data_IF_889530700466
#
_entry.id   IF_889530700466
#
_cell.length_a   1.000
_cell.length_b   1.000
_cell.length_c   1.000
_cell.angle_alpha   90.00
_cell.angle_beta   90.00
_cell.angle_gamma   90.00
#
_symmetry.space_group_name_H-M   'P 1'
#
loop_
_entity.id
_entity.type
_entity.pdbx_description
1 polymer ?
#
# COMPACT_ATOMS: atom_id res chain seq x y z
N UNK A 1 11.87 24.92 -15.38
CA UNK A 1 11.09 24.41 -14.17
C UNK A 1 11.07 22.73 -13.99
N UNK A 2 11.85 21.78 -13.09
CA UNK A 2 11.37 20.67 -13.37
C UNK A 2 10.56 19.90 -13.37
N UNK A 3 9.71 19.50 -13.80
CA UNK A 3 8.54 18.29 -13.83
C UNK A 3 8.64 17.86 -12.13
N UNK A 4 8.01 18.20 -11.30
CA UNK A 4 7.67 17.11 -10.20
C UNK A 4 7.57 15.82 -10.72
N UNK A 5 8.37 14.80 -10.63
CA UNK A 5 7.99 13.61 -10.32
C UNK A 5 7.34 13.05 -10.09
N UNK A 6 5.83 12.18 -11.07
CA UNK A 6 4.77 11.64 -9.95
C UNK A 6 5.26 11.21 -8.58
N UNK A 7 4.24 11.29 -7.61
CA UNK A 7 4.47 10.99 -6.34
C UNK A 7 3.72 9.67 -5.69
N UNK A 8 4.29 8.24 -5.76
CA UNK A 8 3.28 7.51 -5.09
C UNK A 8 3.44 7.48 -3.76
N UNK A 9 2.03 6.38 -3.41
CA UNK A 9 1.60 6.35 -1.49
C UNK A 9 1.12 4.81 -1.77
N UNK A 10 1.25 4.11 -1.03
CA UNK A 10 0.85 3.06 -0.46
C UNK A 10 -0.29 2.95 -0.42
N UNK A 11 -0.85 1.92 -0.72
CA UNK A 11 -2.42 1.24 -0.82
C UNK A 11 -2.82 0.93 0.30
N UNK A 12 -4.06 1.79 1.11
CA UNK A 12 -4.45 1.06 2.61
C UNK A 12 -5.48 2.26 2.96
N UNK A 13 -6.16 1.62 4.09
CA UNK A 13 -6.97 2.45 4.68
C UNK A 13 -7.09 2.26 6.62
N UNK A 14 -8.96 2.37 7.04
CA UNK A 14 -8.22 2.52 8.36
C UNK A 14 -8.98 1.20 8.78
N UNK A 15 -8.36 0.51 10.18
CA UNK A 15 -8.60 -0.72 10.48
C UNK A 15 -9.92 -0.69 11.30
N UNK A 16 -11.44 -1.21 10.68
CA UNK A 16 -12.04 -1.76 11.56
C UNK A 16 -12.56 -2.32 12.63
N UNK A 17 -13.49 -1.50 13.09
CA UNK A 17 -13.88 -2.48 14.90
C UNK A 17 -13.99 -4.04 14.15
N UNK A 18 -13.21 -5.24 15.06
CA UNK A 18 -13.12 -6.29 14.64
C UNK A 18 -12.61 -6.67 13.88
N UNK A 19 -11.86 -5.85 12.87
CA UNK A 19 -10.69 -6.22 12.16
C UNK A 19 -9.38 -6.46 13.09
N UNK A 20 -8.82 -7.73 11.71
CA UNK A 20 -6.72 -7.70 11.92
C UNK A 20 -6.52 -6.76 11.38
N UNK A 21 -5.40 -6.41 11.71
CA UNK A 21 -4.45 -5.61 10.55
C UNK A 21 -4.05 -6.80 8.89
N UNK A 22 -4.45 -7.85 9.22
CA UNK A 22 -4.53 -8.90 8.12
C UNK A 22 -5.65 -8.78 7.27
N UNK A 23 -6.37 -8.78 7.45
CA UNK A 23 -7.98 -8.45 7.50
C UNK A 23 -7.92 -7.13 6.43
N UNK A 24 -8.47 -6.21 7.85
CA UNK A 24 -8.45 -5.13 7.15
C UNK A 24 -7.37 -4.94 5.79
N UNK A 25 -6.44 -5.42 5.64
CA UNK A 25 -5.63 -4.76 4.33
C UNK A 25 -6.01 -5.90 3.28
N UNK A 26 -6.28 -7.14 3.31
CA UNK A 26 -7.79 -7.76 2.60
C UNK A 26 -8.14 -7.02 1.86
N UNK A 27 -9.05 -6.74 2.81
CA UNK A 27 -10.28 -5.84 2.23
C UNK A 27 -10.35 -4.29 1.53
N UNK A 28 -9.49 -3.63 2.14
CA UNK A 28 -8.76 -2.35 1.40
C UNK A 28 -8.35 -2.47 0.03
N UNK A 29 -7.26 -3.38 -0.14
CA UNK A 29 -6.75 -4.09 -2.01
C UNK A 29 -7.89 -4.36 -2.54
N UNK A 30 -8.76 -5.53 -1.77
CA UNK A 30 -10.33 -5.82 -2.82
C UNK A 30 -10.84 -4.49 -3.08
N UNK A 31 -11.01 -3.89 -2.26
CA UNK A 31 -12.17 -2.53 -2.48
C UNK A 31 -11.43 -1.60 -3.76
N UNK A 32 -10.08 -1.17 -3.42
CA UNK A 32 -9.42 -0.26 -4.28
C UNK A 32 -9.07 -1.10 -5.15
N UNK A 33 -9.04 -1.68 -5.40
CA UNK A 33 -8.20 -2.63 -6.61
C UNK A 33 -9.08 -3.72 -7.31
N UNK A 34 -9.89 -4.15 -6.81
CA UNK A 34 -10.44 -5.54 -7.08
C UNK A 34 -9.30 -6.20 -7.07
N UNK A 35 -8.26 -6.51 -6.29
CA UNK A 35 -7.33 -7.76 -6.55
C UNK A 35 -7.07 -8.15 -5.04
N UNK A 36 -7.16 -10.04 -5.45
CA UNK A 36 -6.88 -11.06 -4.49
C UNK A 36 -5.46 -11.25 -4.61
N UNK A 37 -5.13 -11.22 -3.22
CA UNK A 37 -3.85 -11.51 -2.81
C UNK A 37 -3.75 -13.25 -2.36
N UNK A 38 -2.75 -13.79 -2.80
CA UNK A 38 -2.71 -15.11 -2.51
C UNK A 38 -1.98 -15.50 -0.98
N UNK A 39 -1.01 -14.12 -0.33
CA UNK A 39 -0.42 -14.32 0.92
C UNK A 39 -0.40 -12.90 1.20
N UNK A 40 -0.39 -12.74 2.36
CA UNK A 40 -0.19 -11.62 3.46
C UNK A 40 0.70 -11.97 4.51
N UNK A 41 1.86 -11.16 4.42
CA UNK A 41 2.79 -10.75 5.51
C UNK A 41 2.21 -9.49 6.23
N UNK A 42 2.08 -9.45 7.96
CA UNK A 42 2.73 -8.54 8.80
C UNK A 42 4.47 -8.16 8.50
N UNK A 43 4.56 -7.02 8.80
CA UNK A 43 6.03 -6.52 8.38
C UNK A 43 6.77 -5.76 9.73
N UNK A 44 5.68 -4.76 10.20
CA UNK A 44 6.06 -3.88 10.94
C UNK A 44 5.02 -2.89 11.21
N UNK A 45 5.10 -2.25 12.41
CA UNK A 45 3.71 -0.55 12.79
C UNK A 45 4.98 0.60 13.23
N UNK A 46 4.42 1.69 12.79
CA UNK A 46 5.45 3.08 13.10
C UNK A 46 3.97 3.65 13.50
N UNK A 47 4.45 4.57 14.82
CA UNK A 47 3.44 5.72 15.03
C UNK A 47 3.98 6.91 13.90
N UNK A 48 3.24 7.51 13.04
CA UNK A 48 2.98 8.82 12.29
C UNK A 48 2.11 9.79 12.30
N UNK A 49 2.36 10.74 13.03
CA UNK A 49 1.45 12.20 13.36
C UNK A 49 0.20 11.74 13.95
N UNK A 50 0.94 11.21 15.34
CA UNK A 50 -0.45 10.55 16.11
C UNK A 50 -0.57 9.61 15.79
N UNK A 51 -1.22 8.64 14.94
CA UNK A 51 -1.44 7.30 14.74
C UNK A 51 -0.76 6.20 14.45
N UNK A 52 -1.14 5.10 14.66
CA UNK A 52 -0.09 3.71 14.19
C UNK A 52 -0.58 3.26 12.86
N UNK A 53 0.39 3.11 12.29
CA UNK A 53 0.06 2.66 10.38
C UNK A 53 1.03 1.67 11.05
N UNK A 54 -0.12 0.67 9.84
CA UNK A 54 0.48 -1.27 9.78
C UNK A 54 1.12 -1.12 8.79
N UNK A 55 2.04 -2.14 8.15
CA UNK A 55 2.95 -2.39 7.01
C UNK A 55 2.64 -3.94 7.06
N UNK A 56 2.35 -4.39 5.67
CA UNK A 56 1.84 -5.73 5.41
C UNK A 56 2.55 -5.95 4.06
N UNK A 57 3.14 -6.59 3.74
CA UNK A 57 3.46 -7.28 2.45
C UNK A 57 2.31 -8.59 1.32
N UNK A 58 2.37 -8.06 0.77
CA UNK A 58 1.20 -8.88 0.25
C UNK A 58 1.99 -9.03 -1.35
N UNK A 59 1.92 -11.24 -1.71
CA UNK A 59 1.92 -11.81 -2.91
C UNK A 59 1.23 -11.50 -3.69
N UNK A 60 0.91 -11.63 -5.10
CA UNK A 60 -0.03 -11.25 -6.13
C UNK A 60 0.09 -12.70 -6.54
N UNK A 61 -0.98 -13.33 -6.88
CA UNK A 61 -0.99 -14.42 -7.85
C UNK A 61 -1.13 -14.12 -9.12
N UNK A 62 -0.61 -14.34 -10.07
CA UNK A 62 -0.86 -14.08 -11.70
C UNK A 62 -2.36 -14.33 -11.88
N UNK A 63 -2.90 -13.55 -12.69
CA UNK A 63 -4.41 -13.86 -13.03
C UNK A 63 -5.90 -13.13 -12.27
N UNK A 64 -5.74 -12.33 -11.12
CA UNK A 64 -6.38 -11.66 -10.31
C UNK A 64 -6.50 -10.28 -10.47
N UNK A 65 -6.97 -10.06 -11.67
CA UNK A 65 -6.78 -8.50 -11.69
C UNK A 65 -8.36 -8.10 -11.64
N UNK A 66 -9.41 -7.62 -10.47
CA UNK A 66 -10.29 -6.55 -10.65
C UNK A 66 -11.00 -5.08 -11.21
N UNK A 67 -11.93 -4.97 -11.17
CA UNK A 67 -11.99 -3.33 -11.44
C UNK A 67 -11.18 -2.82 -10.18
N UNK A 68 -10.56 -1.93 -10.88
CA UNK A 68 -9.81 -0.64 -9.87
C UNK A 68 -10.96 0.29 -9.59
N UNK A 69 -11.19 0.32 -8.32
CA UNK A 69 -11.91 1.85 -7.62
C UNK A 69 -11.55 2.50 -6.73
N UNK A 70 -10.41 3.37 -7.20
CA UNK A 70 -9.81 4.16 -6.71
C UNK A 70 -10.84 5.59 -6.40
N UNK A 71 -11.09 5.40 -5.33
CA UNK A 71 -12.05 7.19 -5.04
C UNK A 71 -10.71 7.73 -4.86
N UNK A 72 -10.79 9.40 -5.45
CA UNK A 72 -10.37 10.14 -5.98
C UNK A 72 -9.36 10.32 -7.18
N UNK A 73 -8.84 11.45 -8.50
CA UNK A 73 -8.10 11.35 -8.83
C UNK A 73 -6.21 10.67 -8.91
N UNK A 74 -6.26 9.33 -8.44
CA UNK A 74 -5.18 8.78 -8.35
C UNK A 74 -4.96 7.51 -9.64
N UNK A 75 -4.16 7.11 -9.80
CA UNK A 75 -3.65 6.32 -10.62
C UNK A 75 -2.96 4.71 -10.44
N UNK A 76 -3.35 3.75 -10.53
CA UNK A 76 -2.32 2.89 -10.35
C UNK A 76 -1.28 2.57 -11.02
N UNK A 77 -0.29 2.05 -10.78
CA UNK A 77 1.22 1.91 -11.39
C UNK A 77 1.84 1.12 -10.93
N UNK A 78 2.65 -0.34 -11.81
CA UNK A 78 3.77 -1.18 -11.37
C UNK A 78 4.64 -0.76 -11.52
N UNK A 79 5.21 -0.18 -10.40
CA UNK A 79 6.63 0.32 -9.96
C UNK A 79 7.63 -0.58 -9.59
N UNK A 80 9.18 -0.46 -10.10
CA UNK A 80 10.24 -1.50 -9.56
C UNK A 80 10.45 -0.70 -8.20
N UNK A 81 10.68 -1.76 -6.97
CA UNK A 81 10.76 -1.18 -5.22
C UNK A 81 11.82 -0.12 -5.43
N UNK A 82 12.94 0.25 -5.99
CA UNK A 82 13.27 1.37 -5.94
C UNK A 82 13.10 2.59 -6.49
N UNK A 83 12.32 2.52 -7.28
CA UNK A 83 11.40 3.41 -8.28
C UNK A 83 10.65 4.08 -7.09
N UNK A 84 9.81 3.46 -6.37
CA UNK A 84 8.98 3.50 -5.55
C UNK A 84 9.43 4.43 -4.53
N UNK A 85 10.44 3.75 -3.51
CA UNK A 85 10.92 4.54 -2.18
C UNK A 85 11.65 6.07 -2.98
N UNK A 86 12.01 5.99 -4.45
CA UNK A 86 12.77 7.31 -4.74
C UNK A 86 11.57 8.21 -4.82
N UNK A 87 10.43 8.20 -5.02
CA UNK A 87 9.40 8.91 -5.31
C UNK A 87 8.17 8.90 -4.21
N UNK A 88 8.19 8.15 -2.98
CA UNK A 88 7.14 8.02 -2.20
C UNK A 88 6.63 9.22 -1.70
N UNK A 89 5.47 9.78 -1.05
CA UNK A 89 5.19 10.36 -0.65
C UNK A 89 4.87 9.61 1.09
N UNK A 90 6.28 9.50 1.61
CA UNK A 90 6.50 9.56 2.74
C UNK A 90 4.83 9.16 3.73
N UNK A 91 4.44 8.22 4.13
CA UNK A 91 5.70 7.49 5.49
C UNK A 91 6.07 6.44 5.08
N UNK A 92 7.18 5.72 4.24
CA UNK A 92 8.03 4.79 4.21
C UNK A 92 9.17 4.43 5.28
N UNK A 93 9.39 3.45 5.85
CA UNK A 93 10.56 3.32 6.87
C UNK A 93 11.79 3.52 5.92
N UNK A 94 12.17 4.16 6.36
CA UNK A 94 13.75 4.04 5.71
C UNK A 94 13.98 2.37 5.69
N UNK A 95 14.24 1.56 4.75
CA UNK A 95 14.91 0.46 4.81
C UNK A 95 16.52 0.50 5.21
N UNK A 96 16.81 0.64 6.45
CA UNK A 96 18.44 0.84 6.84
C UNK A 96 18.55 -0.96 6.05
N UNK A 97 19.39 -0.79 5.58
CA UNK A 97 20.05 -1.58 4.74
C UNK A 97 20.97 -2.38 5.84
N UNK A 98 21.33 -3.05 6.95
CA UNK A 98 22.36 -3.75 7.61
C UNK A 98 23.19 -4.73 6.82
#
# INVERSE_FOLDING_TARGET
MEKKGDKYVLLGGKIEKGETVLTSAKREIKEELGILLSKLKYISSRRISGREIHFVKGRLSEGLFGKIRLEKKLKMAWVQKRVFFENALFPCPKIIRS
#
